data_IF_848455689912
#
_entry.id   IF_848455689912
#
_cell.length_a   1.000
_cell.length_b   1.000
_cell.length_c   1.000
_cell.angle_alpha   90.00
_cell.angle_beta   90.00
_cell.angle_gamma   90.00
#
_symmetry.space_group_name_H-M   'P 1'
#
loop_
_entity.id
_entity.type
_entity.pdbx_description
1 polymer ?
#
# COMPACT_ATOMS: atom_id res chain seq x y z
N UNK A 1 -0.15 12.00 -22.38
CA UNK A 1 0.39 11.86 -20.87
C UNK A 1 1.42 10.20 -21.42
N UNK A 2 2.26 9.99 -21.87
CA UNK A 2 2.75 8.77 -22.17
C UNK A 2 2.98 7.78 -21.51
N UNK A 3 1.83 6.66 -21.47
CA UNK A 3 1.77 5.61 -20.41
C UNK A 3 3.12 4.61 -20.61
N UNK A 4 3.82 4.46 -21.55
CA UNK A 4 4.99 3.68 -21.09
C UNK A 4 5.73 4.19 -20.37
N UNK A 5 6.38 5.74 -21.04
CA UNK A 5 6.88 6.33 -19.96
C UNK A 5 6.26 6.45 -18.04
N UNK A 6 5.54 6.60 -17.85
CA UNK A 6 4.70 5.83 -17.22
C UNK A 6 5.10 4.88 -16.09
N UNK A 7 5.03 4.06 -16.75
CA UNK A 7 5.26 2.77 -16.53
C UNK A 7 6.68 2.40 -16.23
N UNK A 8 7.44 3.09 -16.59
CA UNK A 8 9.05 2.93 -17.16
C UNK A 8 9.25 3.77 -16.01
N UNK A 9 8.87 4.87 -15.54
CA UNK A 9 9.44 5.17 -14.85
C UNK A 9 9.27 4.63 -13.68
N UNK A 10 8.32 4.74 -13.28
CA UNK A 10 7.80 3.52 -11.80
C UNK A 10 8.20 2.28 -11.61
N UNK A 11 8.99 1.58 -12.65
CA UNK A 11 9.30 0.31 -12.14
C UNK A 11 11.24 0.20 -12.21
N UNK A 12 11.52 1.65 -12.59
CA UNK A 12 13.03 1.63 -12.77
C UNK A 12 12.62 2.46 -10.81
N UNK A 13 12.27 2.95 -10.63
CA UNK A 13 12.60 3.80 -9.18
C UNK A 13 11.79 2.58 -8.43
N UNK A 14 10.68 2.02 -8.84
CA UNK A 14 10.66 0.45 -7.79
C UNK A 14 11.74 -0.32 -7.51
N UNK A 15 12.98 -0.46 -8.51
CA UNK A 15 13.95 -1.55 -8.48
C UNK A 15 14.86 -0.73 -8.00
N UNK A 16 15.47 0.54 -8.07
CA UNK A 16 16.14 1.87 -7.44
C UNK A 16 15.77 1.24 -5.75
N UNK A 17 14.52 1.43 -5.15
CA UNK A 17 13.90 1.57 -3.73
C UNK A 17 14.26 -0.28 -2.94
N UNK A 18 13.83 -1.12 -4.32
CA UNK A 18 14.46 -2.56 -3.91
C UNK A 18 15.84 -2.37 -3.26
N UNK A 19 16.61 -1.97 -4.76
CA UNK A 19 17.88 -2.42 -3.86
C UNK A 19 18.57 -1.43 -3.20
N UNK A 20 17.90 -0.35 -3.12
CA UNK A 20 18.89 0.63 -1.59
C UNK A 20 18.01 -0.33 -0.30
N UNK A 21 16.94 -0.70 -0.71
CA UNK A 21 16.43 -1.29 1.07
C UNK A 21 16.87 -2.62 1.02
N UNK A 22 17.28 -3.66 0.02
CA UNK A 22 18.66 -4.78 0.13
C UNK A 22 19.76 -4.34 1.00
N UNK A 23 20.43 -3.47 0.00
CA UNK A 23 21.68 -3.13 1.17
C UNK A 23 21.13 -2.55 2.34
N UNK A 24 20.53 -2.05 2.64
CA UNK A 24 19.97 -1.57 4.50
C UNK A 24 20.32 -3.04 4.85
N UNK A 25 18.53 -3.56 4.32
CA UNK A 25 18.55 -5.06 4.74
C UNK A 25 19.79 -5.95 5.55
N UNK A 26 20.85 -6.07 3.98
CA UNK A 26 22.13 -6.72 4.52
C UNK A 26 22.89 -6.24 5.48
N UNK A 27 22.94 -4.81 5.34
CA UNK A 27 23.97 -4.43 6.95
C UNK A 27 23.10 -4.67 8.23
N UNK A 28 21.64 -4.80 8.15
CA UNK A 28 21.25 -5.17 9.34
C UNK A 28 21.17 -6.57 9.65
N UNK A 29 20.85 -7.23 8.63
CA UNK A 29 20.98 -8.89 8.96
C UNK A 29 22.49 -9.33 9.51
N UNK A 30 23.72 -8.61 8.91
CA UNK A 30 25.17 -9.34 9.22
C UNK A 30 25.28 -8.44 10.79
N UNK A 31 24.30 -7.67 11.43
CA UNK A 31 24.80 -7.33 12.83
C UNK A 31 23.79 -8.79 13.85
N UNK A 32 22.74 -9.23 13.51
CA UNK A 32 21.59 -9.90 13.90
C UNK A 32 22.41 -11.58 13.67
N UNK A 33 22.79 -11.95 12.43
CA UNK A 33 23.52 -13.26 12.09
C UNK A 33 23.96 -14.07 13.91
N UNK A 34 25.16 -13.33 13.93
CA UNK A 34 25.59 -14.16 14.74
C UNK A 34 24.77 -14.33 16.85
N UNK A 35 23.42 -13.72 16.75
CA UNK A 35 22.78 -13.94 17.74
C UNK A 35 21.37 -15.11 17.61
N UNK A 36 21.73 -15.35 15.96
CA UNK A 36 20.18 -15.98 16.09
C UNK A 36 20.18 -17.91 15.63
N UNK A 37 19.50 -18.53 15.33
CA UNK A 37 20.14 -20.25 15.16
C UNK A 37 20.36 -19.99 13.44
N UNK A 38 20.76 -21.47 13.17
CA UNK A 38 21.42 -21.28 11.67
C UNK A 38 19.95 -21.44 10.63
N UNK A 39 18.60 -22.09 11.25
CA UNK A 39 17.48 -22.42 10.53
C UNK A 39 16.97 -21.15 10.59
N UNK A 40 17.11 -19.79 10.94
CA UNK A 40 16.78 -18.28 11.01
C UNK A 40 17.55 -17.89 10.34
N UNK A 41 19.00 -17.65 10.66
CA UNK A 41 20.00 -17.18 9.64
C UNK A 41 19.37 -17.49 8.28
N UNK A 42 19.58 -19.06 7.78
CA UNK A 42 19.46 -19.16 6.39
C UNK A 42 17.85 -18.91 6.01
N UNK A 43 16.81 -18.60 6.46
CA UNK A 43 15.39 -18.19 5.88
C UNK A 43 15.67 -16.98 5.95
N UNK A 44 16.38 -15.97 6.55
CA UNK A 44 16.37 -14.67 6.44
C UNK A 44 17.11 -14.05 5.60
N UNK A 45 18.15 -14.83 5.13
CA UNK A 45 19.34 -15.06 3.58
C UNK A 45 18.39 -15.49 2.36
N UNK A 46 17.58 -16.83 2.51
CA UNK A 46 16.84 -16.91 1.18
C UNK A 46 15.70 -16.05 1.03
N UNK A 47 15.16 -15.32 1.68
CA UNK A 47 14.02 -14.25 1.75
C UNK A 47 14.15 -13.27 1.52
N UNK A 48 15.53 -12.67 2.05
CA UNK A 48 16.94 -11.34 1.21
C UNK A 48 16.47 -11.99 -0.56
N UNK A 49 16.93 -13.39 -0.59
CA UNK A 49 17.55 -13.53 -2.01
C UNK A 49 16.07 -13.76 -2.61
N UNK A 50 15.09 -13.76 -2.57
CA UNK A 50 13.58 -13.84 -2.91
C UNK A 50 13.21 -12.47 -3.59
N UNK A 51 14.03 -11.36 -2.69
CA UNK A 51 13.53 -10.09 -2.78
C UNK A 51 14.42 -9.45 -3.70
N UNK A 52 16.01 -10.29 -3.61
CA UNK A 52 16.74 -9.79 -4.84
C UNK A 52 16.07 -10.10 -6.21
N UNK A 53 15.55 -11.06 -6.51
CA UNK A 53 14.87 -11.82 -7.74
C UNK A 53 14.00 -10.43 -7.90
N UNK A 54 12.89 -10.21 -6.79
CA UNK A 54 11.62 -9.41 -7.10
C UNK A 54 12.23 -8.22 -7.74
N UNK A 55 13.50 -7.82 -7.23
CA UNK A 55 14.22 -6.43 -8.35
C UNK A 55 14.43 -6.79 -9.55
N UNK A 56 15.13 -7.77 -9.63
CA UNK A 56 15.27 -7.92 -11.16
C UNK A 56 14.34 -7.83 -12.11
N UNK A 57 13.17 -8.85 -11.46
CA UNK A 57 11.75 -8.64 -12.26
C UNK A 57 11.60 -7.18 -12.61
N UNK A 58 11.43 -6.51 -11.52
CA UNK A 58 11.15 -5.20 -11.43
C UNK A 58 12.08 -4.62 -12.51
N UNK A 59 13.25 -4.60 -12.81
CA UNK A 59 14.46 -4.07 -13.71
C UNK A 59 14.41 -4.56 -15.06
N UNK A 60 13.75 -6.25 -15.14
CA UNK A 60 13.65 -6.46 -16.70
C UNK A 60 12.33 -7.03 -17.54
N UNK A 61 11.66 -6.78 -16.74
CA UNK A 61 9.94 -6.91 -17.05
C UNK A 61 9.43 -6.31 -18.19
N UNK A 62 10.32 -4.74 -18.55
CA UNK A 62 9.98 -4.31 -19.95
C UNK A 62 10.63 -3.97 -21.00
N UNK A 63 12.26 -4.42 -20.30
CA UNK A 63 13.14 -4.76 -21.39
C UNK A 63 13.65 -6.47 -21.82
N UNK A 64 13.81 -7.35 -20.62
CA UNK A 64 13.83 -8.68 -20.95
C UNK A 64 12.78 -9.88 -20.19
N UNK A 65 12.02 -10.31 -20.89
CA UNK A 65 10.34 -10.70 -20.40
C UNK A 65 11.22 -12.12 -19.80
N UNK A 66 12.24 -12.92 -20.66
CA UNK A 66 12.87 -13.88 -20.17
C UNK A 66 13.41 -13.88 -19.04
N UNK A 67 14.18 -13.18 -18.61
CA UNK A 67 14.82 -12.83 -17.57
C UNK A 67 13.69 -12.44 -16.14
N UNK A 68 12.72 -12.35 -16.63
CA UNK A 68 11.79 -11.41 -15.54
C UNK A 68 11.13 -12.33 -15.10
N UNK A 69 10.61 -13.54 -16.13
CA UNK A 69 9.79 -14.63 -15.75
C UNK A 69 10.90 -15.44 -14.95
N UNK A 70 11.98 -15.99 -15.28
CA UNK A 70 12.94 -16.26 -14.50
C UNK A 70 12.94 -16.55 -13.73
N UNK A 71 13.02 -14.91 -13.15
CA UNK A 71 13.68 -14.24 -11.34
C UNK A 71 11.87 -14.22 -11.16
N UNK A 72 10.65 -14.47 -11.30
CA UNK A 72 9.65 -14.69 -10.56
C UNK A 72 9.75 -16.30 -10.28
N UNK A 73 10.18 -17.41 -10.69
CA UNK A 73 9.81 -18.86 -10.22
C UNK A 73 11.07 -18.71 -9.77
N UNK A 74 12.36 -18.31 -9.48
CA UNK A 74 13.32 -18.24 -8.93
C UNK A 74 13.32 -17.51 -7.18
N UNK A 75 12.36 -16.27 -7.06
CA UNK A 75 11.70 -15.64 -6.13
C UNK A 75 10.64 -16.04 -5.75
N UNK A 76 9.95 -16.91 -6.17
CA UNK A 76 8.79 -17.71 -5.36
C UNK A 76 10.13 -19.35 -4.67
N UNK A 77 10.37 -19.91 -5.64
CA UNK A 77 11.68 -21.09 -4.90
C UNK A 77 12.07 -20.48 -3.78
N UNK A 78 12.92 -19.65 -3.75
CA UNK A 78 13.81 -18.65 -2.64
C UNK A 78 12.57 -18.92 -1.42
N UNK A 79 11.82 -18.12 -1.68
CA UNK A 79 10.72 -18.18 -0.72
C UNK A 79 10.11 -18.96 0.05
N UNK A 80 9.95 -20.13 -0.95
CA UNK A 80 9.30 -21.34 -0.32
C UNK A 80 10.26 -21.86 0.61
N UNK A 81 11.85 -21.88 -0.24
CA UNK A 81 13.00 -22.39 0.64
C UNK A 81 13.14 -21.68 1.58
N UNK A 82 13.15 -20.55 2.16
CA UNK A 82 12.80 -19.48 3.56
C UNK A 82 12.32 -20.23 4.19
N UNK A 83 10.54 -20.17 3.37
CA UNK A 83 10.15 -20.96 5.06
C UNK A 83 9.87 -22.19 5.62
N UNK A 84 10.48 -23.21 4.08
CA UNK A 84 10.76 -24.42 4.64
C UNK A 84 11.76 -24.82 5.45
N UNK A 85 12.58 -24.16 5.73
CA UNK A 85 13.64 -23.74 6.99
C UNK A 85 12.70 -23.52 7.99
N UNK A 86 12.34 -23.03 8.28
CA UNK A 86 11.61 -22.83 9.50
C UNK A 86 10.43 -23.78 9.93
N UNK A 87 10.10 -24.79 9.29
CA UNK A 87 8.71 -25.36 8.99
C UNK A 87 9.24 -26.71 9.30
N UNK A 88 10.45 -27.18 8.46
CA UNK A 88 11.08 -28.92 8.28
C UNK A 88 12.32 -29.05 9.46
N UNK A 89 11.89 -29.58 10.71
CA UNK A 89 13.15 -30.07 11.60
C UNK A 89 13.94 -31.27 11.05
N UNK A 90 13.23 -32.01 10.01
CA UNK A 90 14.24 -33.04 9.65
C UNK A 90 14.99 -32.81 8.75
N UNK A 91 15.90 -33.10 8.30
CA UNK A 91 17.36 -32.34 7.54
C UNK A 91 17.01 -33.03 5.99
N UNK A 92 16.67 -34.74 6.22
CA UNK A 92 16.44 -35.24 5.02
C UNK A 92 15.52 -34.67 4.02
N UNK A 93 13.66 -34.69 4.95
CA UNK A 93 12.97 -33.78 4.36
C UNK A 93 12.74 -32.66 4.05
N UNK A 94 14.16 -31.86 4.25
CA UNK A 94 14.62 -30.64 3.87
C UNK A 94 14.91 -31.07 2.23
N UNK A 95 15.87 -31.84 2.39
CA UNK A 95 16.69 -31.69 1.68
C UNK A 95 15.66 -32.25 -0.20
N UNK A 96 15.03 -33.43 0.12
CA UNK A 96 13.91 -33.68 -0.81
C UNK A 96 13.09 -32.50 -1.25
N UNK A 97 12.28 -31.68 0.07
CA UNK A 97 11.72 -30.95 -0.15
C UNK A 97 12.26 -29.55 -1.07
N UNK A 98 13.76 -29.07 -1.31
CA UNK A 98 14.33 -27.86 -1.69
C UNK A 98 14.82 -28.97 -2.92
N UNK A 99 14.93 -29.95 -3.13
CA UNK A 99 14.93 -30.74 -4.43
C UNK A 99 14.07 -30.59 -5.42
N UNK A 100 12.91 -30.98 -4.99
CA UNK A 100 11.60 -30.65 -5.35
C UNK A 100 11.25 -29.13 -6.06
N UNK A 101 11.28 -28.40 -5.05
CA UNK A 101 11.27 -26.89 -5.51
C UNK A 101 12.63 -26.67 -6.51
N UNK A 102 13.71 -26.82 -6.26
CA UNK A 102 14.87 -26.74 -7.04
C UNK A 102 14.73 -27.20 -9.21
N UNK A 103 13.80 -28.20 -8.58
CA UNK A 103 13.39 -28.71 -10.07
C UNK A 103 12.34 -28.71 -11.05
N UNK A 104 11.34 -27.93 -10.12
CA UNK A 104 10.15 -26.96 -10.42
C UNK A 104 10.43 -25.73 -11.26
N UNK A 105 11.64 -25.16 -10.24
CA UNK A 105 12.31 -23.90 -10.63
C UNK A 105 13.07 -24.16 -12.18
N UNK A 106 13.68 -24.86 -11.69
CA UNK A 106 14.90 -25.59 -12.88
C UNK A 106 13.87 -26.00 -14.48
N UNK A 107 13.22 -26.13 -14.46
CA UNK A 107 12.03 -26.69 -15.37
C UNK A 107 11.56 -25.15 -15.95
N UNK A 108 10.68 -24.29 -15.61
CA UNK A 108 10.40 -22.90 -15.50
C UNK A 108 11.15 -22.44 -16.55
N UNK A 109 12.35 -22.18 -15.54
CA UNK A 109 13.77 -21.11 -15.99
C UNK A 109 14.22 -21.68 -17.63
N UNK A 110 14.28 -23.00 -17.61
CA UNK A 110 14.44 -23.44 -19.24
C UNK A 110 13.62 -23.62 -19.94
N UNK A 111 12.45 -23.73 -19.46
CA UNK A 111 11.29 -23.06 -20.40
C UNK A 111 11.11 -22.12 -21.03
N UNK A 112 11.89 -20.91 -19.86
CA UNK A 112 11.77 -19.29 -20.40
C UNK A 112 12.33 -18.86 -21.64
N UNK A 113 13.84 -19.93 -21.14
CA UNK A 113 14.87 -19.61 -22.19
C UNK A 113 15.07 -19.93 -23.87
N UNK A 114 14.54 -21.55 -23.33
CA UNK A 114 13.71 -22.35 -24.72
C UNK A 114 12.66 -21.58 -25.62
N UNK A 115 11.66 -20.69 -25.14
CA UNK A 115 10.51 -20.24 -25.90
C UNK A 115 11.26 -18.92 -26.29
N UNK A 116 12.41 -18.25 -25.96
CA UNK A 116 13.07 -17.69 -26.89
C UNK A 116 13.86 -18.18 -28.06
N UNK A 117 13.66 -18.81 -27.95
CA UNK A 117 14.48 -19.84 -29.54
C UNK A 117 13.64 -20.86 -30.18
N UNK A 118 12.56 -21.45 -29.15
CA UNK A 118 11.79 -22.45 -30.04
C UNK A 118 10.37 -22.21 -29.17
N UNK A 119 9.23 -21.89 -30.37
CA UNK A 119 7.85 -21.78 -29.79
C UNK A 119 7.24 -22.63 -28.89
N UNK A 120 7.58 -23.48 -27.86
CA UNK A 120 7.14 -24.16 -27.26
C UNK A 120 5.78 -23.59 -26.18
N UNK A 121 4.68 -24.50 -26.18
CA UNK A 121 3.72 -23.97 -24.98
C UNK A 121 4.05 -23.86 -23.71
N UNK A 122 3.75 -22.74 -22.95
CA UNK A 122 4.38 -22.30 -21.53
C UNK A 122 3.68 -23.43 -21.02
N UNK A 123 3.69 -24.69 -20.63
CA UNK A 123 2.89 -25.87 -19.81
C UNK A 123 3.95 -25.59 -18.27
N UNK A 124 4.84 -25.76 -18.19
CA UNK A 124 5.64 -25.35 -17.05
C UNK A 124 5.68 -24.57 -16.38
N UNK A 125 4.94 -23.24 -16.91
CA UNK A 125 5.00 -21.65 -16.56
C UNK A 125 3.68 -21.48 -15.95
N UNK A 126 2.65 -22.32 -16.98
CA UNK A 126 1.10 -22.09 -16.50
C UNK A 126 0.96 -22.77 -15.52
N UNK A 127 1.76 -24.05 -15.06
CA UNK A 127 0.86 -25.38 -14.37
C UNK A 127 2.47 -24.79 -13.16
N UNK A 128 3.11 -24.52 -12.87
CA UNK A 128 4.66 -24.39 -12.00
C UNK A 128 3.69 -23.07 -11.29
N UNK A 129 4.06 -22.08 -11.76
CA UNK A 129 3.75 -20.65 -10.95
C UNK A 129 2.52 -20.94 -10.13
N UNK A 130 1.46 -21.36 -10.59
CA UNK A 130 0.32 -20.95 -9.43
C UNK A 130 0.43 -22.08 -8.50
N UNK A 131 1.47 -23.02 -8.87
CA UNK A 131 1.38 -24.22 -7.73
C UNK A 131 2.52 -23.83 -6.78
N UNK A 132 3.35 -23.03 -7.12
CA UNK A 132 4.77 -22.38 -5.96
C UNK A 132 3.72 -20.83 -5.40
N UNK A 133 2.90 -20.60 -5.90
CA UNK A 133 2.53 -19.25 -5.37
C UNK A 133 1.14 -19.88 -4.38
N UNK A 134 0.87 -21.36 -4.84
CA UNK A 134 -0.12 -21.88 -3.38
C UNK A 134 0.87 -22.53 -2.52
N UNK A 135 1.64 -22.77 -2.82
CA UNK A 135 2.71 -23.16 -1.50
C UNK A 135 3.03 -22.02 -0.93
N UNK A 136 3.57 -21.20 -1.88
CA UNK A 136 4.00 -19.88 -0.90
C UNK A 136 2.50 -19.22 0.39
N UNK A 137 1.83 -19.27 -0.17
CA UNK A 137 0.62 -18.62 0.25
C UNK A 137 0.24 -19.60 1.87
N UNK A 138 -0.01 -20.79 1.31
CA UNK A 138 0.03 -21.95 2.42
C UNK A 138 0.80 -22.04 3.47
N UNK A 139 2.12 -22.20 3.03
CA UNK A 139 3.36 -21.63 4.15
C UNK A 139 3.51 -20.15 4.94
N UNK A 140 2.64 -19.51 4.23
CA UNK A 140 2.51 -18.45 4.74
C UNK A 140 1.60 -18.09 6.11
N UNK A 141 0.06 -18.62 5.57
CA UNK A 141 -0.59 -18.71 6.19
C UNK A 141 0.07 -19.63 7.71
N UNK A 142 0.64 -20.53 7.65
CA UNK A 142 1.02 -21.63 8.66
C UNK A 142 1.83 -20.77 9.36
N UNK A 143 2.58 -20.26 9.00
CA UNK A 143 3.74 -19.59 9.72
C UNK A 143 3.53 -18.14 10.40
N UNK A 144 2.16 -17.27 10.05
CA UNK A 144 1.16 -16.41 10.66
C UNK A 144 0.56 -16.89 12.01
N UNK A 145 -0.03 -18.10 11.48
CA UNK A 145 -0.68 -19.28 12.26
C UNK A 145 0.50 -19.64 13.77
N UNK A 146 1.27 -20.11 13.25
CA UNK A 146 2.10 -20.90 14.36
C UNK A 146 3.50 -19.54 14.90
N UNK A 147 3.55 -18.54 14.55
CA UNK A 147 4.15 -17.36 14.65
C UNK A 147 3.98 -16.24 14.43
N UNK A 148 3.18 -15.37 14.99
CA UNK A 148 2.85 -14.44 14.80
C UNK A 148 4.13 -13.26 15.14
N UNK A 149 4.45 -13.23 13.31
CA UNK A 149 6.21 -11.80 13.53
C UNK A 149 6.18 -10.95 11.92
N UNK A 150 6.80 -9.87 12.39
CA UNK A 150 7.34 -9.23 11.07
C UNK A 150 7.33 -9.97 9.95
N UNK A 151 8.00 -11.16 10.32
CA UNK A 151 8.61 -11.75 9.12
C UNK A 151 7.40 -12.65 8.13
N UNK A 152 6.44 -13.19 8.89
CA UNK A 152 5.13 -14.30 8.49
C UNK A 152 4.39 -13.56 8.02
N UNK A 153 3.81 -12.18 8.40
CA UNK A 153 3.15 -11.09 7.98
C UNK A 153 3.76 -10.60 6.60
N UNK A 154 5.19 -10.48 6.03
CA UNK A 154 5.97 -9.77 5.12
C UNK A 154 5.63 -11.02 4.13
N UNK A 155 5.79 -12.49 4.07
CA UNK A 155 5.50 -13.02 3.38
C UNK A 155 4.15 -13.26 2.77
N UNK A 156 3.29 -12.96 4.00
CA UNK A 156 1.85 -13.48 3.60
C UNK A 156 1.64 -12.00 2.81
N UNK A 157 1.76 -10.62 2.77
CA UNK A 157 1.91 -9.72 2.06
C UNK A 157 2.08 -9.84 0.85
N UNK A 158 3.39 -9.65 0.83
CA UNK A 158 3.92 -10.41 -0.60
C UNK A 158 3.33 -11.13 -1.58
N UNK A 159 3.25 -12.47 -1.25
CA UNK A 159 2.43 -13.38 -2.02
C UNK A 159 1.15 -12.57 -2.03
N UNK A 160 0.22 -12.46 -1.60
CA UNK A 160 -0.96 -11.37 -1.72
C UNK A 160 -1.02 -10.11 -2.95
N UNK A 161 0.39 -9.91 -2.87
CA UNK A 161 0.03 -8.33 -3.78
C UNK A 161 1.05 -9.07 -5.14
N UNK A 162 1.45 -9.71 -4.99
CA UNK A 162 1.53 -10.63 -6.39
C UNK A 162 0.42 -11.34 -6.62
N UNK A 163 -0.55 -12.32 -6.16
CA UNK A 163 -1.56 -12.69 -6.42
C UNK A 163 -2.29 -11.99 -6.98
N UNK A 164 -2.55 -10.45 -6.32
CA UNK A 164 -3.56 -9.05 -6.81
C UNK A 164 -2.96 -8.94 -7.76
N UNK A 165 -2.15 -8.39 -8.23
CA UNK A 165 -0.93 -8.28 -9.33
C UNK A 165 -0.87 -9.57 -10.52
N UNK A 166 -1.16 -10.70 -10.38
CA UNK A 166 -0.62 -11.84 -10.85
C UNK A 166 -2.50 -11.91 -11.72
N UNK A 167 -3.24 -12.22 -10.83
CA UNK A 167 -4.81 -12.48 -11.91
C UNK A 167 -5.07 -11.30 -12.89
N UNK A 168 -4.58 -10.58 -12.70
CA UNK A 168 -4.46 -9.51 -13.91
C UNK A 168 -3.63 -9.37 -14.94
N UNK A 169 -2.82 -10.84 -14.64
CA UNK A 169 -1.55 -11.14 -15.45
C UNK A 169 -2.13 -12.68 -16.30
N UNK A 170 -3.06 -13.33 -15.45
CA UNK A 170 -3.05 -14.28 -16.28
C UNK A 170 -4.57 -14.74 -16.35
N UNK A 171 -5.25 -13.44 -16.52
CA UNK A 171 -6.76 -13.02 -17.94
C UNK A 171 -5.54 -12.65 -19.19
N UNK A 172 -4.64 -11.87 -18.99
CA UNK A 172 -4.17 -11.82 -20.23
C UNK A 172 -3.26 -12.89 -21.01
N UNK A 173 -2.58 -13.69 -20.25
CA UNK A 173 -2.05 -14.99 -20.69
C UNK A 173 -2.93 -16.02 -21.43
N UNK A 174 -4.57 -15.68 -21.41
CA UNK A 174 -5.19 -16.59 -22.62
C UNK A 174 -5.10 -15.65 -23.41
N UNK A 175 -4.88 -15.26 -24.19
CA UNK A 175 -4.33 -14.01 -25.24
C UNK A 175 -2.66 -14.05 -25.62
N UNK A 176 -2.30 -14.60 -25.03
CA UNK A 176 -0.45 -14.72 -25.44
C UNK A 176 0.08 -13.17 -25.33
N UNK A 177 -0.05 -12.28 -24.61
CA UNK A 177 0.48 -11.19 -24.31
C UNK A 177 0.32 -10.37 -23.25
N UNK A 178 0.96 -10.73 -21.78
CA UNK A 178 0.84 -9.87 -20.75
C UNK A 178 0.59 -8.57 -20.48
N UNK A 179 1.39 -8.00 -21.38
CA UNK A 179 1.83 -6.84 -21.64
C UNK A 179 0.36 -5.93 -22.35
N UNK A 180 -0.82 -6.72 -23.42
CA UNK A 180 -1.60 -6.34 -23.89
C UNK A 180 -2.66 -5.40 -23.16
N UNK A 181 -2.59 -6.30 -21.90
CA UNK A 181 -4.38 -5.76 -20.70
C UNK A 181 -3.32 -4.50 -20.19
N UNK A 182 -2.25 -4.04 -19.94
CA UNK A 182 -1.87 -3.18 -19.58
C UNK A 182 -1.64 -2.08 -20.55
N UNK A 183 -1.93 -2.36 -21.40
CA UNK A 183 -1.87 -1.40 -22.45
C UNK A 183 -3.19 -1.04 -22.81
N UNK A 184 -4.27 -1.73 -22.41
CA UNK A 184 -5.38 -2.05 -22.96
C UNK A 184 -6.03 -0.73 -21.97
N UNK A 185 -5.40 -1.25 -20.45
CA UNK A 185 -5.84 -0.46 -19.14
C UNK A 185 -5.09 -0.28 -18.47
N UNK A 186 -4.51 1.66 -19.10
CA UNK A 186 -3.18 1.77 -18.47
C UNK A 186 -3.10 2.55 -17.04
N UNK A 187 -4.52 2.53 -16.38
CA UNK A 187 -4.68 3.02 -15.12
C UNK A 187 -4.53 1.73 -13.96
N UNK A 188 -4.11 0.66 -14.54
CA UNK A 188 -4.20 -0.45 -13.45
C UNK A 188 -2.62 -0.44 -13.42
N UNK A 189 -1.73 0.54 -13.90
CA UNK A 189 -0.11 0.21 -14.00
C UNK A 189 -0.08 0.03 -12.09
N UNK A 190 -0.93 0.97 -11.62
CA UNK A 190 -0.22 0.84 -9.99
C UNK A 190 0.47 -0.37 -9.59
N UNK A 191 -0.58 -1.70 -10.01
CA UNK A 191 -1.19 -3.25 -9.13
C UNK A 191 0.07 -3.84 -10.32
N UNK A 192 0.97 -3.64 -11.04
CA UNK A 192 2.31 -4.03 -11.46
C UNK A 192 2.92 -3.73 -10.84
N UNK A 193 3.14 -2.47 -9.98
CA UNK A 193 4.47 -2.38 -9.05
C UNK A 193 4.17 -2.52 -7.92
N UNK A 194 3.10 -2.61 -7.54
CA UNK A 194 2.71 -3.11 -6.11
C UNK A 194 3.18 -4.01 -5.13
N UNK A 195 4.11 -5.19 -6.02
CA UNK A 195 4.81 -6.10 -5.11
C UNK A 195 6.01 -5.25 -4.98
N UNK A 196 6.79 -4.89 -6.28
CA UNK A 196 8.18 -4.13 -6.21
C UNK A 196 7.91 -2.85 -4.13
N UNK A 197 7.09 -2.33 -4.30
CA UNK A 197 6.61 -1.41 -3.38
C UNK A 197 6.65 -1.94 -2.26
N UNK A 198 5.78 -3.51 -1.71
CA UNK A 198 5.53 -3.98 -0.63
C UNK A 198 6.89 -4.37 -0.52
N UNK A 199 7.49 -5.05 -1.60
CA UNK A 199 8.85 -6.06 -1.18
C UNK A 199 10.07 -4.91 -0.97
N UNK A 200 9.85 -3.69 -1.46
CA UNK A 200 11.11 -2.43 -0.58
C UNK A 200 10.69 -2.26 0.75
N UNK A 201 9.72 -1.98 0.89
CA UNK A 201 9.31 -1.56 2.45
C UNK A 201 9.25 -2.75 3.29
N UNK A 202 9.04 -3.89 3.22
CA UNK A 202 9.34 -4.95 3.60
C UNK A 202 10.97 -5.25 3.78
N UNK A 203 11.86 -5.21 2.93
CA UNK A 203 13.33 -5.20 2.58
C UNK A 203 14.02 -4.33 4.09
N UNK A 204 13.43 -2.48 3.96
CA UNK A 204 13.69 -1.73 4.35
C UNK A 204 13.47 -1.94 6.01
N UNK A 205 12.55 -2.30 6.56
CA UNK A 205 11.45 -2.51 7.81
C UNK A 205 11.97 -3.47 8.64
N UNK A 206 12.24 -4.92 7.78
CA UNK A 206 12.51 -5.72 8.46
C UNK A 206 13.71 -6.05 9.32
N UNK A 207 13.33 -6.28 10.64
CA UNK A 207 14.05 -6.22 11.46
C UNK A 207 13.90 -4.76 12.55
N UNK A 208 13.14 -4.57 12.16
CA UNK A 208 12.38 -3.00 12.82
C UNK A 208 10.80 -3.54 13.28
N UNK A 209 10.32 -2.61 14.39
CA UNK A 209 8.84 -2.93 14.40
C UNK A 209 8.28 -2.46 13.36
N UNK A 210 6.86 -3.27 13.67
CA UNK A 210 5.85 -3.51 11.87
C UNK A 210 5.66 -2.28 11.31
N UNK A 211 5.58 -1.15 12.48
CA UNK A 211 4.96 0.47 11.64
C UNK A 211 5.96 0.93 10.75
N UNK A 212 7.27 0.46 10.48
CA UNK A 212 7.53 0.63 9.32
C UNK A 212 7.19 0.03 8.66
N UNK A 213 6.91 -0.88 8.34
CA UNK A 213 6.62 -1.71 6.96
C UNK A 213 5.53 -0.64 6.73
N UNK A 214 4.01 -0.31 7.11
CA UNK A 214 3.07 0.35 6.93
C UNK A 214 3.54 2.03 6.72
N UNK A 215 4.44 2.59 7.02
CA UNK A 215 4.84 3.70 6.48
C UNK A 215 5.74 3.72 5.56
N UNK A 216 6.92 3.21 5.35
CA UNK A 216 7.49 3.01 4.26
C UNK A 216 6.72 2.29 2.86
N UNK A 217 5.78 1.80 3.27
CA UNK A 217 5.01 1.13 2.24
C UNK A 217 3.99 2.00 1.52
N UNK A 218 3.17 2.96 2.30
CA UNK A 218 2.45 3.72 1.82
C UNK A 218 3.65 5.43 1.21
N UNK A 219 4.71 5.62 1.71
CA UNK A 219 5.68 6.41 1.33
C UNK A 219 6.18 5.95 -0.32
N UNK A 220 6.98 4.67 -0.13
CA UNK A 220 7.16 4.01 -1.49
C UNK A 220 6.25 3.67 -2.28
N UNK A 221 4.79 3.51 -2.07
CA UNK A 221 3.70 3.57 -3.11
C UNK A 221 3.67 4.79 -3.63
N UNK A 222 3.94 6.54 -2.61
CA UNK A 222 3.36 7.79 -3.11
C UNK A 222 4.69 7.96 -3.82
N UNK A 223 5.81 7.53 -3.73
CA UNK A 223 6.32 8.17 -4.91
C UNK A 223 6.59 7.40 -6.02
N UNK A 224 6.81 6.13 -6.09
CA UNK A 224 6.43 5.45 -6.98
C UNK A 224 5.30 6.07 -8.12
N UNK A 225 4.14 6.10 -7.94
CA UNK A 225 2.83 6.15 -8.82
C UNK A 225 2.94 8.15 -8.63
N UNK A 226 3.44 8.87 -7.63
CA UNK A 226 3.81 10.42 -7.88
C UNK A 226 4.45 10.75 -8.95
N UNK A 227 5.94 9.68 -8.90
CA UNK A 227 6.77 9.94 -10.01
C UNK A 227 6.53 9.74 -11.38
N UNK A 228 5.98 8.42 -11.48
CA UNK A 228 5.35 7.53 -12.30
C UNK A 228 4.19 8.23 -12.80
N UNK A 229 3.75 9.50 -12.43
CA UNK A 229 2.62 9.96 -13.16
C UNK A 229 2.96 11.74 -13.54
N UNK A 230 3.75 12.14 -12.40
CA UNK A 230 4.37 13.36 -12.86
C UNK A 230 5.44 13.47 -14.03
N UNK A 231 6.65 12.66 -13.99
CA UNK A 231 7.66 12.60 -14.77
C UNK A 231 7.20 12.64 -16.46
N UNK A 232 6.33 12.10 -16.79
CA UNK A 232 5.14 11.74 -18.51
C UNK A 232 4.60 12.97 -18.02
N UNK A 233 3.90 13.62 -17.25
CA UNK A 233 3.32 15.01 -17.31
C UNK A 233 3.57 16.02 -17.68
N UNK A 234 5.00 16.67 -17.08
CA UNK A 234 5.92 17.47 -17.31
C UNK A 234 6.30 17.07 -18.72
N UNK A 235 7.24 16.08 -18.84
CA UNK A 235 7.63 15.80 -20.54
C UNK A 235 5.91 16.32 -21.52
N UNK A 236 5.72 15.89 -21.37
CA UNK A 236 3.96 16.02 -22.27
C UNK A 236 3.68 18.00 -22.13
N UNK A 237 4.30 18.19 -21.17
CA UNK A 237 3.79 19.69 -20.63
C UNK A 237 2.26 19.98 -20.38
N UNK A 238 2.24 19.13 -20.16
CA UNK A 238 0.56 18.64 -19.22
C UNK A 238 0.42 19.17 -17.35
N UNK A 239 0.85 20.78 -17.64
CA UNK A 239 1.22 21.34 -16.31
C UNK A 239 0.00 20.88 -15.02
N UNK A 240 -0.99 21.07 -15.24
CA UNK A 240 -2.15 20.48 -14.13
C UNK A 240 -2.03 19.16 -13.48
N UNK A 241 -1.65 17.99 -14.90
CA UNK A 241 -1.32 16.76 -13.80
C UNK A 241 -0.11 16.98 -13.02
N UNK A 242 0.84 17.49 -13.59
CA UNK A 242 2.00 17.80 -12.97
C UNK A 242 2.15 18.71 -11.32
N UNK A 243 1.52 19.48 -11.36
CA UNK A 243 1.39 19.84 -9.98
C UNK A 243 0.64 19.74 -9.12
N UNK A 244 -0.80 19.00 -9.92
CA UNK A 244 -1.73 18.11 -8.97
C UNK A 244 -0.59 17.05 -8.47
N UNK A 245 -0.21 16.27 -8.86
CA UNK A 245 0.20 15.03 -8.53
C UNK A 245 1.62 15.48 -7.61
N UNK A 246 2.38 17.08 -7.57
CA UNK A 246 3.19 16.51 -7.11
C UNK A 246 2.88 17.35 -5.60
N UNK A 247 2.08 18.09 -5.71
CA UNK A 247 1.03 18.82 -4.16
C UNK A 247 0.91 17.63 -3.52
N UNK A 248 0.17 16.82 -3.85
CA UNK A 248 -0.87 15.57 -3.31
C UNK A 248 0.41 14.52 -2.85
N UNK A 249 1.30 14.63 -3.51
CA UNK A 249 2.61 13.48 -3.09
C UNK A 249 3.16 13.97 -1.98
N UNK A 250 3.18 15.15 -1.76
CA UNK A 250 3.83 16.00 -0.82
C UNK A 250 2.59 15.85 0.35
N UNK A 251 1.76 16.36 0.05
CA UNK A 251 0.80 16.05 1.25
C UNK A 251 0.62 14.72 1.62
N UNK A 252 0.30 13.84 0.81
CA UNK A 252 0.06 12.78 1.74
C UNK A 252 1.84 11.89 2.21
N UNK A 253 2.85 12.52 1.50
CA UNK A 253 3.86 12.65 2.80
C UNK A 253 3.88 12.92 4.11
N UNK A 254 3.27 14.01 4.25
CA UNK A 254 3.39 14.71 5.74
C UNK A 254 2.61 13.98 6.60
N UNK A 255 1.20 13.27 5.88
CA UNK A 255 0.32 12.30 6.69
C UNK A 255 1.18 11.15 7.59
N UNK A 256 2.43 10.95 7.15
CA UNK A 256 3.10 10.19 7.62
C UNK A 256 3.61 10.24 9.03
N UNK A 257 3.67 11.43 9.08
CA UNK A 257 4.14 11.99 10.65
C UNK A 257 3.05 11.50 11.80
N UNK A 258 1.71 12.01 11.26
CA UNK A 258 1.11 11.76 12.39
C UNK A 258 0.42 10.33 12.58
N UNK A 259 0.41 9.32 11.25
CA UNK A 259 0.33 8.23 11.34
C UNK A 259 1.55 7.65 12.03
N UNK A 260 2.96 7.84 11.88
CA UNK A 260 3.91 7.19 13.03
C UNK A 260 3.49 7.40 14.00
N UNK A 261 3.18 8.44 14.80
CA UNK A 261 2.39 8.84 16.11
C UNK A 261 1.80 7.96 16.49
N UNK A 262 0.47 7.77 16.02
CA UNK A 262 -0.17 6.81 16.08
C UNK A 262 -0.23 5.26 16.04
N UNK A 263 0.69 5.28 15.44
CA UNK A 263 1.02 3.68 15.35
C UNK A 263 1.75 3.20 16.20
N UNK A 264 3.27 4.39 16.50
CA UNK A 264 4.06 3.78 17.71
C UNK A 264 3.03 3.99 19.30
N UNK A 265 1.73 5.00 19.33
CA UNK A 265 0.94 4.35 20.24
C UNK A 265 0.15 2.88 20.41
N UNK A 266 -0.12 2.64 19.26
CA UNK A 266 -0.66 1.23 19.25
C UNK A 266 0.17 0.06 19.52
N UNK A 267 1.00 0.61 18.97
CA UNK A 267 2.16 -0.64 19.77
C UNK A 267 2.67 -0.83 21.57
N UNK A 268 2.51 0.70 22.19
CA UNK A 268 2.92 0.65 22.98
C UNK A 268 1.82 0.73 24.15
N UNK A 269 0.96 1.71 23.88
CA UNK A 269 -0.56 1.78 24.95
C UNK A 269 -1.81 0.44 24.17
N UNK A 270 -1.88 -0.26 23.19
CA UNK A 270 -2.97 -0.61 22.44
C UNK A 270 -4.59 -0.29 22.80
N UNK A 271 -4.03 0.94 22.73
CA UNK A 271 -5.20 1.76 22.87
C UNK A 271 -6.30 1.84 21.73
N UNK A 272 -7.52 1.91 21.36
CA UNK A 272 -8.16 1.19 20.43
C UNK A 272 -8.12 3.09 19.47
N UNK A 273 -8.47 3.91 20.03
CA UNK A 273 -8.51 5.30 19.16
C UNK A 273 -7.21 5.42 18.31
N UNK A 274 -6.41 5.28 18.50
CA UNK A 274 -5.10 5.29 18.16
C UNK A 274 -5.03 4.79 16.73
N UNK A 275 -5.54 3.03 17.14
CA UNK A 275 -5.57 2.03 16.19
C UNK A 275 -6.51 2.52 15.03
N UNK A 276 -7.84 2.58 15.65
CA UNK A 276 -8.51 3.59 14.10
C UNK A 276 -8.37 4.83 13.73
N UNK A 277 -7.71 5.67 14.21
CA UNK A 277 -7.30 6.78 13.32
C UNK A 277 -5.92 6.47 12.44
N UNK A 278 -5.29 5.83 12.63
CA UNK A 278 -4.50 4.79 12.18
C UNK A 278 -4.27 4.44 10.57
N UNK A 279 -6.00 3.16 10.97
CA UNK A 279 -6.01 2.79 10.25
C UNK A 279 -7.11 3.86 9.05
N UNK A 280 -7.89 5.25 9.69
CA UNK A 280 -7.93 6.25 8.44
C UNK A 280 -7.16 6.54 7.75
N UNK A 281 -5.74 6.95 8.46
CA UNK A 281 -4.93 8.15 7.81
C UNK A 281 -4.16 7.02 6.56
N UNK A 282 -4.29 5.61 6.86
CA UNK A 282 -4.05 4.60 6.01
C UNK A 282 -4.81 4.88 4.75
N UNK A 283 -5.91 4.52 4.84
CA UNK A 283 -7.12 4.95 3.73
C UNK A 283 -7.18 6.04 2.82
N UNK A 284 -7.00 6.96 3.69
CA UNK A 284 -7.01 8.53 2.91
C UNK A 284 -5.81 8.41 2.53
N UNK A 285 -4.45 8.27 2.74
CA UNK A 285 -2.99 8.86 1.63
C UNK A 285 -2.99 7.54 0.89
N UNK A 286 -4.01 6.34 0.95
CA UNK A 286 -3.88 5.72 -0.65
C UNK A 286 -5.46 5.61 -1.04
N UNK A 287 -6.25 6.58 -0.79
CA UNK A 287 -7.30 7.25 -1.96
C UNK A 287 -6.48 8.36 -2.62
N UNK A 288 -6.01 9.52 -1.68
CA UNK A 288 -5.25 10.55 -2.15
C UNK A 288 -4.84 10.27 -3.77
N UNK A 289 -3.57 9.41 -3.75
CA UNK A 289 -3.35 8.98 -4.39
C UNK A 289 -3.42 8.10 -5.81
N UNK A 290 -4.85 6.74 -5.29
CA UNK A 290 -5.45 6.26 -5.92
C UNK A 290 -6.22 7.57 -6.96
N UNK A 291 -7.01 7.79 -6.60
CA UNK A 291 -8.28 8.98 -6.97
C UNK A 291 -7.67 10.17 -8.03
N UNK A 292 -5.86 10.60 -7.32
CA UNK A 292 -5.23 11.62 -8.18
C UNK A 292 -4.38 10.83 -9.60
N UNK A 293 -4.36 10.05 -9.39
CA UNK A 293 -3.65 8.68 -10.77
C UNK A 293 -5.19 8.93 -11.35
N UNK A 294 -6.09 8.18 -11.29
CA UNK A 294 -7.63 7.80 -11.83
C UNK A 294 -7.98 9.32 -12.32
N UNK A 295 -7.90 10.53 -11.99
CA UNK A 295 -8.05 12.25 -12.11
C UNK A 295 -6.96 12.48 -13.78
N UNK A 296 -5.70 11.64 -13.14
CA UNK A 296 -4.55 12.15 -14.26
C UNK A 296 -4.98 11.36 -15.24
N UNK A 297 -5.43 10.03 -15.09
CA UNK A 297 -6.01 9.14 -16.58
C UNK A 297 -7.32 9.70 -17.38
N UNK A 298 -8.07 10.51 -16.42
CA UNK A 298 -9.49 10.56 -16.95
C UNK A 298 -9.05 12.08 -17.62
N UNK A 299 -7.94 12.85 -17.14
CA UNK A 299 -7.53 14.09 -17.83
C UNK A 299 -6.84 14.15 -19.16
N UNK A 300 -6.17 12.22 -19.43
CA UNK A 300 -5.17 12.61 -20.52
C UNK A 300 -5.17 11.53 -21.24
N UNK A 301 -6.60 10.60 -21.21
CA UNK A 301 -6.60 9.28 -21.59
C UNK A 301 -7.86 8.94 -22.62
N UNK A 302 -8.90 8.82 -21.49
CA UNK A 302 -9.98 8.09 -21.96
C UNK A 302 -11.30 9.11 -21.66
N UNK A 303 -11.44 10.29 -21.25
CA UNK A 303 -12.51 11.10 -20.92
C UNK A 303 -13.58 10.90 -19.67
N UNK A 304 -13.36 9.35 -19.46
CA UNK A 304 -14.28 9.09 -18.19
C UNK A 304 -13.38 8.06 -17.43
N UNK A 305 -13.50 7.95 -15.94
CA UNK A 305 -13.05 7.64 -14.78
C UNK A 305 -13.34 6.09 -14.67
N UNK A 306 -12.04 5.39 -14.02
CA UNK A 306 -12.60 4.07 -13.80
C UNK A 306 -13.29 3.40 -13.48
N UNK A 307 -14.50 2.77 -13.63
CA UNK A 307 -15.62 2.23 -12.62
C UNK A 307 -14.86 1.43 -11.51
N UNK A 308 -13.59 0.68 -11.67
CA UNK A 308 -13.22 -0.53 -10.91
C UNK A 308 -12.51 0.53 -9.49
N UNK A 309 -11.61 1.56 -10.36
CA UNK A 309 -11.03 2.37 -9.27
C UNK A 309 -11.32 2.81 -8.35
N UNK A 310 -12.91 3.52 -8.82
CA UNK A 310 -14.09 4.18 -8.40
C UNK A 310 -14.62 3.61 -7.43
N UNK A 311 -14.74 2.11 -7.35
CA UNK A 311 -15.68 1.40 -6.75
C UNK A 311 -14.46 1.34 -5.43
N UNK A 312 -13.05 0.69 -6.15
CA UNK A 312 -11.82 0.73 -4.81
C UNK A 312 -12.58 1.77 -4.12
N UNK A 313 -11.77 3.36 -4.81
CA UNK A 313 -11.62 4.39 -3.93
C UNK A 313 -12.80 4.39 -2.63
N UNK A 314 -14.12 3.94 -3.53
CA UNK A 314 -15.38 4.07 -2.76
C UNK A 314 -15.33 3.09 -1.28
N UNK A 315 -15.23 2.01 -1.56
CA UNK A 315 -14.42 0.69 -0.97
C UNK A 315 -13.71 1.33 0.81
N UNK A 316 -12.72 2.13 0.15
CA UNK A 316 -11.77 2.55 0.93
C UNK A 316 -12.44 4.05 1.72
N UNK A 317 -13.03 4.99 1.26
CA UNK A 317 -13.67 5.86 1.67
C UNK A 317 -14.82 5.45 2.82
N UNK A 318 -15.66 4.65 2.44
CA UNK A 318 -16.46 4.25 3.50
C UNK A 318 -15.99 3.61 4.89
N UNK A 319 -14.09 2.36 4.39
CA UNK A 319 -13.52 2.31 5.58
C UNK A 319 -13.04 2.99 6.48
N UNK A 320 -12.47 4.04 5.83
CA UNK A 320 -12.46 5.41 6.32
C UNK A 320 -13.15 6.26 7.36
N UNK A 321 -14.25 6.43 6.73
CA UNK A 321 -15.20 7.07 7.25
C UNK A 321 -15.53 6.48 8.49
N UNK A 322 -15.90 4.91 8.42
CA UNK A 322 -16.43 4.02 9.53
C UNK A 322 -15.46 4.15 10.68
N UNK A 323 -14.08 3.80 10.63
CA UNK A 323 -12.99 3.87 11.57
C UNK A 323 -12.72 5.16 11.91
N UNK A 324 -13.18 6.08 11.73
CA UNK A 324 -12.42 7.42 11.88
C UNK A 324 -14.22 7.74 12.77
N UNK A 325 -15.06 7.15 12.75
CA UNK A 325 -16.06 7.39 13.42
C UNK A 325 -16.06 6.54 14.92
N UNK A 326 -15.48 5.23 14.62
CA UNK A 326 -15.15 4.10 15.28
C UNK A 326 -14.03 4.90 16.36
N UNK A 327 -12.99 5.86 16.22
CA UNK A 327 -12.23 6.21 16.80
C UNK A 327 -13.12 7.75 17.86
N UNK A 328 -13.84 8.06 17.14
CA UNK A 328 -14.85 9.02 18.14
C UNK A 328 -15.46 8.52 19.05
N UNK A 329 -16.30 7.41 18.81
CA UNK A 329 -16.87 6.46 19.35
C UNK A 329 -16.29 5.86 20.70
N UNK A 330 -14.97 5.54 20.51
CA UNK A 330 -14.50 4.75 21.48
C UNK A 330 -13.58 5.75 22.53
N UNK A 331 -13.63 6.91 22.01
CA UNK A 331 -13.49 8.39 23.20
C UNK A 331 -14.57 9.02 23.51
N UNK A 332 -16.05 8.64 23.27
CA UNK A 332 -17.06 9.49 23.43
C UNK A 332 -18.04 8.91 24.57
N UNK A 333 -18.08 7.41 23.92
CA UNK A 333 -18.92 6.57 24.48
C UNK A 333 -18.76 5.40 25.53
N UNK A 334 -19.68 4.97 26.30
CA UNK A 334 -19.42 3.68 27.25
C UNK A 334 -19.38 2.63 26.61
N UNK A 335 -18.35 1.14 26.80
CA UNK A 335 -18.37 0.53 26.58
C UNK A 335 -19.34 -0.70 25.66
N UNK A 336 -20.47 -0.44 26.15
CA UNK A 336 -21.98 -1.38 25.83
C UNK A 336 -21.87 -0.61 24.12
N UNK A 337 -22.33 0.67 24.01
CA UNK A 337 -21.95 1.98 22.81
C UNK A 337 -21.22 1.60 21.98
N UNK A 338 -19.82 1.15 22.44
CA UNK A 338 -19.16 1.20 21.44
C UNK A 338 -18.87 -0.36 20.41
N UNK A 339 -19.06 -0.97 21.56
CA UNK A 339 -19.31 -2.03 20.83
C UNK A 339 -21.01 -2.39 19.68
N UNK A 340 -22.04 -1.57 19.92
CA UNK A 340 -23.74 -1.57 19.04
C UNK A 340 -22.78 -0.56 18.16
N UNK A 341 -22.08 0.41 18.29
CA UNK A 341 -21.77 1.35 17.39
C UNK A 341 -20.91 0.36 16.08
N UNK A 342 -20.28 -0.26 16.84
CA UNK A 342 -19.40 -1.24 15.95
C UNK A 342 -19.99 -1.60 14.90
N UNK A 343 -20.81 -2.92 15.62
CA UNK A 343 -21.46 -3.85 15.22
C UNK A 343 -22.70 -3.32 13.85
N UNK A 344 -23.17 -1.47 14.11
CA UNK A 344 -24.02 -1.29 13.55
C UNK A 344 -22.93 -0.16 12.00
N UNK A 345 -22.14 -0.06 12.58
CA UNK A 345 -21.34 0.48 11.56
C UNK A 345 -20.44 -0.72 10.25
N UNK A 346 -20.09 -1.88 10.88
CA UNK A 346 -20.16 -3.10 9.58
C UNK A 346 -21.16 -3.61 9.12
N UNK A 347 -22.24 -3.51 9.75
CA UNK A 347 -23.65 -3.47 8.90
C UNK A 347 -23.96 -2.79 7.72
N UNK A 348 -23.67 -1.59 8.55
CA UNK A 348 -23.41 -0.57 7.59
C UNK A 348 -22.76 -0.23 6.10
N UNK A 349 -21.51 -0.41 6.56
CA UNK A 349 -20.08 -0.58 5.72
C UNK A 349 -20.40 -1.44 4.50
N UNK A 350 -21.04 -2.81 4.99
CA UNK A 350 -21.36 -4.32 4.11
C UNK A 350 -22.52 -3.94 3.38
N UNK A 351 -23.39 -2.97 3.13
CA UNK A 351 -24.40 -2.82 2.83
C UNK A 351 -24.26 -1.79 1.71
N UNK A 352 -23.11 -0.37 2.46
CA UNK A 352 -22.82 0.64 1.36
C UNK A 352 -21.57 -0.43 0.44
N UNK A 353 -20.97 -1.11 0.71
CA UNK A 353 -20.28 -2.10 -0.46
C UNK A 353 -20.72 -2.66 -1.71
N UNK A 354 -22.10 -3.58 -0.87
CA UNK A 354 -22.48 -3.78 -1.86
C UNK A 354 -23.12 -2.94 -3.00
N UNK A 355 -23.97 -1.99 -2.27
CA UNK A 355 -24.89 -0.89 -3.11
C UNK A 355 -24.14 -0.23 -3.77
N UNK A 356 -22.52 0.45 -3.46
CA UNK A 356 -21.61 1.06 -3.89
C UNK A 356 -21.36 0.82 -5.40
N UNK A 357 -21.50 -0.42 -6.05
CA UNK A 357 -20.56 -0.38 -7.48
C UNK A 357 -22.14 -0.35 -8.72
N UNK A 358 -23.11 -0.57 -8.52
CA UNK A 358 -23.97 0.34 -9.17
C UNK A 358 -24.70 1.40 -9.54
N UNK A 359 -23.84 2.48 -8.29
CA UNK A 359 -23.99 3.77 -8.22
C UNK A 359 -22.62 4.53 -9.08
N UNK A 360 -21.97 3.98 -8.86
CA UNK A 360 -20.69 4.04 -9.17
C UNK A 360 -20.83 4.10 -10.63
N UNK A 361 -21.49 2.93 -11.45
CA UNK A 361 -21.71 2.56 -12.38
C UNK A 361 -22.94 3.86 -13.49
N UNK A 362 -23.62 4.06 -12.69
CA UNK A 362 -24.62 4.64 -13.29
C UNK A 362 -24.50 6.28 -13.70
N UNK A 363 -23.56 6.51 -12.98
CA UNK A 363 -22.90 8.08 -13.05
C UNK A 363 -21.88 8.11 -14.07
N UNK A 364 -21.17 7.26 -14.80
CA UNK A 364 -20.74 7.54 -15.96
C UNK A 364 -21.66 7.62 -17.26
N UNK A 365 -22.85 7.23 -17.27
CA UNK A 365 -23.21 7.27 -18.02
C UNK A 365 -24.67 8.20 -18.49
N UNK A 366 -24.49 9.07 -17.69
CA UNK A 366 -25.42 10.09 -18.14
C UNK A 366 -24.61 11.63 -17.41
N UNK A 367 -24.50 12.56 -18.19
CA UNK A 367 -23.30 13.51 -18.64
C UNK A 367 -24.29 14.52 -18.52
N UNK A 368 -25.63 14.50 -17.91
CA UNK A 368 -26.90 15.22 -17.85
C UNK A 368 -26.79 15.74 -15.92
N UNK A 369 -26.82 17.07 -15.88
CA UNK A 369 -27.01 17.88 -14.38
C UNK A 369 -27.87 17.53 -13.33
N UNK A 370 -28.65 16.34 -13.99
CA UNK A 370 -29.33 15.62 -13.12
C UNK A 370 -29.20 14.41 -12.28
N UNK A 371 -27.91 13.88 -12.55
CA UNK A 371 -27.68 12.56 -11.57
C UNK A 371 -26.30 13.30 -10.47
N UNK A 372 -26.04 14.59 -10.51
CA UNK A 372 -25.64 15.07 -9.02
C UNK A 372 -26.66 14.79 -7.84
N UNK A 373 -27.51 14.53 -7.93
CA UNK A 373 -28.19 14.23 -7.16
C UNK A 373 -28.66 13.11 -6.61
N UNK A 374 -28.32 11.93 -6.73
CA UNK A 374 -27.83 10.74 -6.56
C UNK A 374 -26.64 10.40 -5.89
N UNK A 375 -26.08 11.07 -6.24
CA UNK A 375 -24.19 10.65 -5.47
C UNK A 375 -24.51 11.62 -4.29
N UNK A 376 -25.18 12.40 -3.87
CA UNK A 376 -25.44 13.35 -2.75
C UNK A 376 -26.37 12.66 -1.79
N UNK A 377 -26.73 11.43 -2.01
CA UNK A 377 -27.66 10.70 -0.93
C UNK A 377 -26.94 9.49 -0.01
N UNK A 378 -26.16 8.96 -0.88
CA UNK A 378 -25.19 8.05 -0.05
C UNK A 378 -24.11 8.96 0.50
N UNK A 379 -23.22 10.21 -0.56
CA UNK A 379 -22.27 10.99 0.64
C UNK A 379 -22.96 11.70 1.73
N UNK A 380 -24.18 11.83 1.98
CA UNK A 380 -24.71 12.89 2.73
C UNK A 380 -24.28 11.99 4.08
N UNK A 381 -25.21 10.72 3.89
CA UNK A 381 -24.86 9.06 5.31
C UNK A 381 -23.46 9.45 5.45
N UNK A 382 -22.25 9.22 4.73
CA UNK A 382 -21.10 9.42 5.00
C UNK A 382 -20.83 10.62 5.45
N UNK A 383 -21.05 11.72 5.11
CA UNK A 383 -20.37 12.95 5.25
C UNK A 383 -21.56 13.06 6.61
N UNK A 384 -22.52 12.86 7.40
CA UNK A 384 -22.93 12.63 8.50
C UNK A 384 -22.12 11.64 9.43
N UNK A 385 -21.66 11.34 9.54
CA UNK A 385 -20.74 10.23 10.24
C UNK A 385 -19.45 10.95 10.25
N UNK A 386 -18.68 11.40 9.15
CA UNK A 386 -17.77 11.81 9.90
C UNK A 386 -17.63 13.76 10.61
N UNK A 387 -19.01 14.24 10.27
CA UNK A 387 -19.64 15.07 11.19
C UNK A 387 -19.84 15.22 11.87
N UNK A 388 -20.58 13.54 12.48
CA UNK A 388 -20.25 13.35 13.49
C UNK A 388 -19.31 13.01 14.72
N UNK A 389 -18.18 12.39 13.91
CA UNK A 389 -17.13 12.07 14.57
C UNK A 389 -16.63 13.56 14.90
N UNK A 390 -16.79 14.16 14.02
CA UNK A 390 -15.86 15.76 14.13
C UNK A 390 -16.62 16.85 15.35
N UNK A 391 -17.63 16.13 15.79
CA UNK A 391 -18.24 16.97 17.49
C UNK A 391 -18.09 15.99 18.38
N UNK A 392 -17.86 14.77 18.12
CA UNK A 392 -17.19 14.14 19.15
C UNK A 392 -15.89 14.40 19.64
N UNK A 393 -14.94 14.53 18.23
CA UNK A 393 -13.85 15.02 19.00
C UNK A 393 -13.55 16.75 19.46
N UNK A 394 -14.33 16.98 18.91
CA UNK A 394 -14.67 18.91 20.08
C UNK A 394 -14.79 18.80 21.41
N UNK A 395 -15.26 17.62 21.59
CA UNK A 395 -15.82 17.21 22.90
C UNK A 395 -14.65 16.78 23.66
N UNK A 396 -13.83 16.07 22.91
CA UNK A 396 -12.78 15.47 23.57
C UNK A 396 -12.13 16.45 23.59
N UNK A 397 -11.34 17.62 22.65
CA UNK A 397 -10.73 18.78 23.00
C UNK A 397 -11.07 19.16 24.13
N UNK A 398 -12.28 19.35 24.52
CA UNK A 398 -12.65 20.91 25.13
C UNK A 398 -12.63 19.95 27.18
N UNK A 399 -12.67 18.39 26.96
CA UNK A 399 -12.19 17.70 27.90
C UNK A 399 -10.76 17.88 27.92
N UNK A 400 -10.22 18.03 27.34
CA UNK A 400 -8.69 17.88 27.37
C UNK A 400 -8.38 19.36 27.73
N UNK A 401 -8.55 20.55 27.73
CA UNK A 401 -8.94 21.60 27.98
C UNK A 401 -9.19 22.41 29.20
N UNK A 402 -10.38 21.25 29.64
CA UNK A 402 -11.10 21.62 30.91
C UNK A 402 -9.75 20.48 32.20
N UNK A 403 -9.31 19.57 31.67
CA UNK A 403 -8.37 18.40 32.38
C UNK A 403 -6.45 19.21 32.51
N UNK A 404 -6.79 20.77 31.85
CA UNK A 404 -5.58 21.52 32.19
C UNK A 404 -4.06 21.18 31.12
N UNK A 405 -4.39 20.64 29.96
CA UNK A 405 -4.00 20.23 29.32
C UNK A 405 -4.34 20.93 28.07
N UNK A 406 -4.20 22.36 27.60
CA UNK A 406 -5.34 23.03 26.64
C UNK A 406 -4.34 23.18 25.33
N UNK A 407 -2.70 22.68 25.37
CA UNK A 407 -2.13 23.02 24.02
C UNK A 407 -2.22 21.10 23.45
N UNK A 408 -2.24 20.39 24.61
CA UNK A 408 -2.87 19.07 23.92
C UNK A 408 -4.05 19.22 22.75
N UNK A 409 -4.81 19.76 23.67
CA UNK A 409 -6.19 20.13 22.75
C UNK A 409 -5.82 20.13 21.29
N UNK A 410 -5.50 21.74 21.26
CA UNK A 410 -4.64 22.22 20.32
C UNK A 410 -4.41 21.55 19.47
N UNK A 411 -3.56 20.95 19.49
CA UNK A 411 -2.36 20.07 18.60
C UNK A 411 -3.60 19.04 18.09
N UNK A 412 -4.27 18.48 19.21
CA UNK A 412 -5.03 17.40 18.54
C UNK A 412 -6.34 17.69 17.79
N UNK A 413 -7.02 18.91 17.62
CA UNK A 413 -7.94 19.63 16.86
C UNK A 413 -7.29 20.01 15.84
N UNK A 414 -6.18 20.71 15.48
CA UNK A 414 -5.01 21.09 14.32
C UNK A 414 -5.06 19.96 13.51
N UNK A 415 -4.65 18.81 14.17
CA UNK A 415 -4.28 17.45 13.52
C UNK A 415 -6.42 16.93 12.78
N UNK A 416 -7.27 16.66 13.68
CA UNK A 416 -7.97 16.43 13.25
C UNK A 416 -8.75 17.17 12.09
N UNK A 417 -8.25 18.74 12.41
CA UNK A 417 -8.81 19.28 11.09
C UNK A 417 -7.88 19.43 9.75
N UNK A 418 -6.59 19.14 9.90
CA UNK A 418 -5.73 18.75 8.88
C UNK A 418 -6.02 17.72 8.06
N UNK A 419 -6.54 16.50 8.95
CA UNK A 419 -6.24 15.24 7.95
C UNK A 419 -8.15 14.90 7.16
N UNK A 420 -9.14 16.13 8.23
CA UNK A 420 -10.15 15.91 7.43
C UNK A 420 -10.13 16.63 6.23
N UNK A 421 -9.62 17.77 6.44
CA UNK A 421 -9.34 18.98 4.86
C UNK A 421 -8.46 18.18 4.05
N UNK A 422 -7.27 17.54 4.03
CA UNK A 422 -6.92 16.62 3.42
C UNK A 422 -7.98 15.27 2.57
N UNK A 423 -8.84 14.42 3.51
CA UNK A 423 -9.46 13.80 2.43
C UNK A 423 -10.81 14.78 2.05
N UNK A 424 -11.29 15.81 2.01
CA UNK A 424 -12.00 16.45 1.63
C UNK A 424 -11.60 16.81 -0.28
N UNK A 425 -10.12 17.59 0.03
CA UNK A 425 -9.27 18.01 -0.95
C UNK A 425 -8.93 16.65 -2.11
N UNK A 426 -8.28 15.30 -1.42
CA UNK A 426 -8.38 14.44 -2.42
C UNK A 426 -9.50 13.64 -3.28
N UNK A 427 -10.65 13.89 -2.25
CA UNK A 427 -12.27 13.07 -2.85
C UNK A 427 -12.63 14.15 -3.97
N UNK A 428 -12.50 15.46 -3.58
CA UNK A 428 -13.17 16.09 -4.84
C UNK A 428 -12.13 17.24 -5.24
N UNK A 429 -10.90 16.82 -5.79
CA UNK A 429 -9.55 17.54 -6.26
C UNK A 429 -10.16 18.30 -7.68
N UNK A 430 -10.95 17.44 -8.39
CA UNK A 430 -11.89 17.74 -9.73
C UNK A 430 -12.54 18.94 -9.81
N UNK A 431 -13.43 19.39 -8.29
CA UNK A 431 -14.17 20.25 -8.01
C UNK A 431 -13.51 21.71 -7.57
N UNK A 432 -12.11 21.68 -7.26
CA UNK A 432 -11.24 22.77 -6.90
C UNK A 432 -10.49 23.50 -8.10
N UNK A 433 -10.98 24.58 -8.19
CA UNK A 433 -9.75 25.56 -9.14
C UNK A 433 -8.20 24.91 -8.60
N UNK A 434 -7.15 25.04 -9.58
CA UNK A 434 -6.15 24.52 -9.22
C UNK A 434 -5.14 25.68 -8.37
N UNK A 435 -5.59 26.76 -8.28
CA UNK A 435 -5.05 27.71 -7.18
C UNK A 435 -5.50 27.74 -6.16
N UNK A 436 -6.83 27.33 -5.54
CA UNK A 436 -7.78 26.99 -4.10
C UNK A 436 -6.91 25.62 -3.65
N UNK A 437 -6.84 24.44 -4.92
CA UNK A 437 -6.20 23.32 -4.46
C UNK A 437 -5.04 23.68 -3.71
N UNK A 438 -4.05 24.65 -4.86
CA UNK A 438 -2.67 24.58 -4.16
C UNK A 438 -2.69 25.46 -2.75
N UNK A 439 -3.48 26.57 -2.23
CA UNK A 439 -3.15 26.98 -1.24
C UNK A 439 -3.77 26.06 -0.10
N UNK A 440 -5.17 24.99 -0.62
CA UNK A 440 -5.55 24.29 0.37
C UNK A 440 -4.77 22.94 1.15
N UNK A 441 -4.24 22.58 -0.24
CA UNK A 441 -3.24 21.52 0.05
C UNK A 441 -1.64 22.13 0.89
N UNK A 442 -1.25 23.47 0.56
CA UNK A 442 -0.30 24.28 1.75
C UNK A 442 -0.68 24.34 2.94
N UNK A 443 -1.94 24.60 3.08
CA UNK A 443 -2.38 25.07 4.65
C UNK A 443 -2.70 23.55 5.39
N UNK A 444 -2.84 22.43 4.41
CA UNK A 444 -3.20 21.26 5.42
C UNK A 444 -1.82 20.75 5.11
N UNK A 445 -0.86 20.69 4.78
CA UNK A 445 0.75 20.43 5.25
C UNK A 445 0.92 21.48 6.19
N UNK A 446 0.81 22.29 6.23
CA UNK A 446 1.17 23.45 7.60
C UNK A 446 0.41 23.03 8.44
N UNK A 447 -0.60 22.51 8.81
CA UNK A 447 -1.60 22.38 9.90
C UNK A 447 -1.31 20.65 10.44
N UNK A 448 -0.55 19.70 9.12
CA UNK A 448 -0.29 18.61 9.91
C UNK A 448 1.51 18.46 10.25
N UNK A 449 1.94 19.76 9.73
CA UNK A 449 2.91 19.95 10.65
C UNK A 449 2.99 20.18 12.01
N UNK A 450 2.14 20.83 12.29
CA UNK A 450 1.97 21.74 13.72
C UNK A 450 0.88 21.47 14.61
N UNK A 451 -0.09 20.68 14.26
CA UNK A 451 -0.90 19.48 14.68
C UNK A 451 -0.22 18.34 15.40
N UNK A 452 1.23 17.97 14.96
CA UNK A 452 1.85 16.91 15.79
C UNK A 452 3.27 17.37 16.72
N UNK A 453 2.52 16.66 17.92
CA UNK A 453 3.95 16.70 18.84
C UNK A 453 5.24 16.22 18.33
N UNK A 454 5.99 15.53 17.15
CA UNK A 454 6.93 15.31 17.23
C UNK A 454 7.14 16.16 16.47
N UNK A 455 8.58 17.01 16.59
CA UNK A 455 8.91 17.85 15.01
C UNK A 455 9.85 16.54 14.07
N UNK A 456 9.66 17.94 13.12
CA UNK A 456 10.66 17.57 11.67
C UNK A 456 11.90 16.46 11.89
N UNK A 457 12.58 16.65 12.79
CA UNK A 457 13.65 15.85 13.01
C UNK A 457 13.27 13.98 12.50
N UNK A 458 12.31 13.55 12.61
CA UNK A 458 11.64 11.97 11.98
C UNK A 458 11.98 12.19 10.75
N UNK A 459 11.79 13.20 9.71
CA UNK A 459 12.79 13.00 8.28
C UNK A 459 14.03 12.82 8.15
N UNK A 460 14.48 13.16 8.58
CA UNK A 460 16.21 13.06 9.29
C UNK A 460 16.89 11.51 9.48
N UNK A 461 15.69 11.35 11.18
CA UNK A 461 16.47 10.15 11.25
C UNK A 461 15.78 9.15 10.55
N UNK A 462 15.41 8.87 9.10
CA UNK A 462 15.98 8.05 8.35
C UNK A 462 16.82 8.05 8.24
N UNK A 463 17.32 8.67 8.09
CA UNK A 463 19.08 8.95 6.95
C UNK A 463 20.09 8.55 8.23
N UNK A 464 20.07 8.91 9.95
CA UNK A 464 20.64 9.01 10.73
C UNK A 464 20.53 7.70 11.23
N UNK A 465 21.83 6.71 11.14
CA UNK A 465 21.61 5.19 12.04
C UNK A 465 21.97 5.81 13.66
N UNK A 466 22.15 6.92 14.09
CA UNK A 466 21.95 7.14 15.71
C UNK A 466 20.19 6.48 16.16
N UNK A 467 20.02 5.23 16.24
CA UNK A 467 19.86 4.78 17.09
C UNK A 467 20.55 4.81 18.97
N UNK A 468 20.04 5.64 19.48
CA UNK A 468 20.32 5.99 20.87
C UNK A 468 20.22 4.87 21.56
N UNK A 469 21.12 3.61 21.80
CA UNK A 469 21.67 2.91 22.70
C UNK A 469 21.30 4.03 24.11
N UNK A 470 20.09 4.18 24.68
CA UNK A 470 19.47 4.80 25.86
C UNK A 470 19.70 3.55 26.60
N UNK A 471 20.51 2.90 27.60
CA UNK A 471 20.59 1.86 28.70
C UNK A 471 18.88 2.04 28.96
N UNK A 472 18.64 0.76 28.89
CA UNK A 472 18.01 -0.39 30.02
C UNK A 472 18.10 -1.64 29.59
#
# INVERSE_FOLDING_TARGET
MDFVLSLTVSTIFSALLLFISFGIYLVRLRKILPNITQATANSLQLFALSLFFLALVATFLQHAQVIAVSAISLMFGTLIASFLQLVIDDSKKMKISLGAISTIVGLMTIESFLRVTISVPPFFLSIGLPILMIISLLLSLYLVKESFSPFSVSGLLLVFSYIIAGFLFAVSELGGFPIFILYLNPKYFFLQVLPFVIGAAILASLLRPWRYMVLLGILFFTYTIGLGIMIPAFVDGNILIFQTMLLLTIATTFILIPLDFFLGQVSESKAKTPRYISITLVFVAIISIAHTMNYSFYLSYLGNFDEGLLYFEWILGVSSACTFFLAAASVGFSKRAQILVRESLIAYAAVLFTLGFPFVRLVQYEDTLITVFEWDTLFLLLFFLIFAAFFVFFGVARKLIRAGAPQAAVHFMTFMFASFGFAIVAMFIELFPIRILTFSIIGIIILLILGTPRTIDMLFRFVSSKESTSDN
#
